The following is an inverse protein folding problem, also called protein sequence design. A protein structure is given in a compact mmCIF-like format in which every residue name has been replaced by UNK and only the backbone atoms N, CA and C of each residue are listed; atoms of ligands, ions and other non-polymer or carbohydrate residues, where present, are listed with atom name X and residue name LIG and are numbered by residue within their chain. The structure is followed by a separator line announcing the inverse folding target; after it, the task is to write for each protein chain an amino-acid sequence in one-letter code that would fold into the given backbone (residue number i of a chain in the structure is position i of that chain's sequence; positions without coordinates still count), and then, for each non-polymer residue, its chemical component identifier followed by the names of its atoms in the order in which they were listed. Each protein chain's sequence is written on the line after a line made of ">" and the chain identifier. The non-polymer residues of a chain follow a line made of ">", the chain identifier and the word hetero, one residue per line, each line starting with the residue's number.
data_IF_757614937573
#
_entry.id   IF_757614937573
#
_cell.length_a   1.000
_cell.length_b   1.000
_cell.length_c   1.000
_cell.angle_alpha   90.00
_cell.angle_beta   90.00
_cell.angle_gamma   90.00
#
_symmetry.space_group_name_H-M   'P 1'
#
loop_
_entity.id
_entity.type
_entity.pdbx_description
1 polymer ?
#
# COMPACT_ATOMS: atom_id res chain seq x y z
N UNK A 1 6.97 -9.26 -3.27
CA UNK A 1 7.00 -7.78 -2.76
C UNK A 1 6.19 -8.56 -1.31
N UNK A 2 6.20 -7.28 -0.23
CA UNK A 2 5.62 -6.95 1.18
C UNK A 2 4.81 -5.92 1.47
N UNK A 3 3.41 -6.26 1.82
CA UNK A 3 2.66 -5.52 2.11
C UNK A 3 2.09 -5.17 3.76
N UNK A 4 2.95 -4.75 4.28
CA UNK A 4 2.94 -4.25 5.59
C UNK A 4 2.56 -2.54 6.21
N UNK A 5 3.51 -1.91 7.25
CA UNK A 5 3.17 -0.65 7.60
C UNK A 5 3.96 -0.08 6.50
N UNK A 6 4.80 -0.27 5.75
CA UNK A 6 5.40 -0.07 4.59
C UNK A 6 5.30 -1.06 3.13
N UNK A 7 6.02 -0.33 2.03
CA UNK A 7 5.60 -1.70 1.08
C UNK A 7 7.44 -1.77 0.84
N UNK A 8 8.17 -3.39 0.89
CA UNK A 8 9.05 -3.83 0.76
C UNK A 8 9.38 -4.54 -0.12
N UNK A 9 10.17 -4.49 -1.07
CA UNK A 9 10.47 -5.20 -2.08
C UNK A 9 12.03 -6.51 -2.46
N UNK A 10 12.01 -6.90 -2.82
CA UNK A 10 13.06 -8.03 -3.48
C UNK A 10 13.30 -8.45 -4.53
N UNK A 11 13.81 -8.36 -5.69
CA UNK A 11 14.25 -8.61 -7.17
C UNK A 11 15.22 -9.68 -6.80
N UNK A 12 14.75 -11.05 -7.35
CA UNK A 12 15.60 -12.36 -7.82
C UNK A 12 15.13 -12.58 -9.62
N UNK A 13 16.82 -12.25 -9.64
CA UNK A 13 16.99 -12.66 -10.84
C UNK A 13 17.69 -13.96 -11.29
N UNK A 14 17.71 -14.80 -12.48
CA UNK A 14 18.40 -15.45 -12.61
C UNK A 14 18.47 -16.82 -11.84
N UNK A 15 17.36 -16.81 -10.40
CA UNK A 15 18.08 -17.29 -9.09
C UNK A 15 18.60 -16.63 -8.01
N UNK A 16 19.57 -15.78 -7.91
CA UNK A 16 19.94 -14.72 -7.73
C UNK A 16 19.51 -13.57 -6.69
N UNK A 17 19.40 -13.07 -5.63
CA UNK A 17 18.91 -12.03 -4.82
C UNK A 17 19.71 -10.66 -5.82
N UNK A 18 18.96 -10.17 -6.30
CA UNK A 18 19.45 -8.83 -6.85
C UNK A 18 19.55 -7.59 -6.07
N UNK A 19 20.85 -7.38 -5.63
CA UNK A 19 20.81 -5.60 -4.80
C UNK A 19 21.10 -4.21 -5.80
N UNK A 20 21.34 -4.74 -6.52
CA UNK A 20 21.83 -4.03 -7.54
C UNK A 20 23.64 -2.75 -6.53
N UNK A 21 24.17 -1.90 -7.76
CA UNK A 21 25.39 -1.25 -7.29
C UNK A 21 25.36 -0.92 -6.09
N UNK A 22 24.44 -0.18 -5.25
CA UNK A 22 24.29 0.31 -3.57
C UNK A 22 23.32 -0.63 -2.79
N UNK A 23 22.90 -1.47 -2.96
CA UNK A 23 22.07 -2.38 -2.16
C UNK A 23 20.79 -2.13 -1.89
N UNK A 24 20.17 -0.85 -2.67
CA UNK A 24 18.85 -0.31 -2.91
C UNK A 24 18.13 -1.01 -4.02
N UNK A 25 17.71 -1.78 -4.69
CA UNK A 25 17.64 -2.39 -5.57
C UNK A 25 16.16 -3.19 -5.09
N UNK A 26 14.97 -2.98 -5.48
CA UNK A 26 13.97 -3.28 -5.19
C UNK A 26 13.24 -2.34 -4.12
N UNK A 27 13.31 -1.03 -3.65
CA UNK A 27 12.90 -0.18 -2.78
C UNK A 27 11.87 0.05 -3.72
N UNK A 28 10.64 -0.70 -4.13
CA UNK A 28 9.79 -0.57 -4.96
C UNK A 28 8.22 -0.05 -3.97
N UNK A 29 8.28 0.55 -2.84
CA UNK A 29 7.76 1.39 -1.91
C UNK A 29 7.59 2.74 -2.52
N UNK A 30 8.60 3.31 -3.06
CA UNK A 30 8.74 4.58 -2.94
C UNK A 30 9.28 4.96 -4.70
N UNK A 31 8.64 4.07 -5.27
CA UNK A 31 8.33 4.27 -7.30
C UNK A 31 6.70 5.46 -6.64
N UNK A 32 6.83 6.75 -7.87
CA UNK A 32 5.83 7.56 -7.70
C UNK A 32 5.23 7.10 -8.67
N UNK A 33 3.44 6.82 -7.70
CA UNK A 33 2.34 6.47 -8.68
C UNK A 33 1.59 7.82 -8.85
N UNK A 34 1.55 8.76 -7.95
CA UNK A 34 0.60 10.26 -8.64
C UNK A 34 1.66 11.13 -7.80
N UNK A 35 1.91 11.78 -9.22
CA UNK A 35 2.80 13.31 -9.28
C UNK A 35 2.66 14.41 -8.38
N UNK A 36 1.31 14.77 -7.66
CA UNK A 36 0.84 15.65 -6.99
C UNK A 36 0.47 14.54 -5.67
N UNK A 37 1.03 13.82 -5.23
CA UNK A 37 0.05 12.85 -3.89
C UNK A 37 0.39 12.92 -3.15
N UNK A 38 0.09 12.26 -2.31
CA UNK A 38 0.44 11.94 -0.43
C UNK A 38 1.93 12.60 -0.23
N UNK A 39 1.90 12.97 0.91
CA UNK A 39 3.62 12.57 1.12
C UNK A 39 3.71 11.40 1.81
N UNK A 40 4.88 11.09 1.30
CA UNK A 40 5.67 9.89 2.38
C UNK A 40 6.48 9.52 2.83
N UNK A 41 6.80 9.14 4.06
CA UNK A 41 7.90 9.11 5.15
C UNK A 41 9.27 9.09 4.44
N UNK A 42 9.50 8.72 3.31
CA UNK A 42 10.36 8.74 2.86
C UNK A 42 11.28 10.75 2.36
N UNK A 43 10.06 10.98 2.61
CA UNK A 43 10.48 12.96 1.86
C UNK A 43 10.09 13.09 0.68
N UNK A 44 9.58 12.21 0.33
CA UNK A 44 8.70 11.96 -1.02
C UNK A 44 7.40 12.18 -1.12
N UNK A 45 6.84 12.71 -2.37
CA UNK A 45 5.06 12.75 -2.80
C UNK A 45 4.93 11.48 -3.79
N UNK A 46 3.52 10.98 -3.58
CA UNK A 46 2.70 9.87 -4.11
C UNK A 46 3.88 8.80 -4.21
N UNK A 47 4.02 8.31 -3.47
CA UNK A 47 5.16 6.99 -3.67
C UNK A 47 3.89 6.13 -3.10
N UNK A 48 4.01 4.85 -4.08
CA UNK A 48 3.36 3.91 -3.95
C UNK A 48 3.05 3.43 -2.61
N UNK A 49 4.21 3.29 -1.15
CA UNK A 49 3.67 3.00 0.04
C UNK A 49 2.69 3.54 0.51
N UNK A 50 2.47 5.40 0.30
CA UNK A 50 1.27 6.45 0.46
C UNK A 50 -0.02 5.73 0.49
N UNK A 51 -0.07 4.85 -0.62
CA UNK A 51 -1.62 4.04 -1.12
C UNK A 51 -1.74 2.74 -0.59
N UNK A 52 -1.02 2.30 -0.69
CA UNK A 52 -0.51 0.84 -0.97
C UNK A 52 -0.03 0.09 0.46
N UNK A 53 0.37 0.44 0.97
CA UNK A 53 0.96 -0.12 2.45
C UNK A 53 -0.35 -0.38 3.56
N UNK A 54 -0.54 -1.15 4.39
CA UNK A 54 -1.48 -1.58 5.53
C UNK A 54 -1.98 -0.16 6.20
N UNK A 55 -0.73 0.51 6.65
CA UNK A 55 -0.69 2.06 7.11
C UNK A 55 -2.04 2.95 6.39
N UNK A 56 -1.20 2.77 5.21
CA UNK A 56 -2.79 3.71 4.35
C UNK A 56 -3.55 3.46 3.97
N UNK A 57 -4.18 2.35 4.41
CA UNK A 57 -4.94 1.19 4.48
C UNK A 57 -6.12 1.60 5.39
N UNK A 58 -5.49 0.84 6.63
CA UNK A 58 -5.15 1.72 8.28
C UNK A 58 -6.03 3.54 8.34
N UNK A 59 -5.29 4.46 7.63
CA UNK A 59 -5.37 5.66 7.48
C UNK A 59 -6.57 5.80 7.00
N UNK A 60 -6.81 5.35 5.25
CA UNK A 60 -8.20 5.54 4.76
C UNK A 60 -9.65 5.39 5.64
N UNK A 61 -9.53 3.82 6.49
CA UNK A 61 -10.21 3.36 7.03
C UNK A 61 -10.73 4.16 8.11
N UNK A 62 -9.86 4.69 8.97
CA UNK A 62 -10.09 5.64 10.18
C UNK A 62 -10.58 7.20 9.17
N UNK A 63 -10.18 7.61 8.37
CA UNK A 63 -10.63 8.86 7.22
C UNK A 63 -11.77 8.62 7.04
N UNK A 64 -12.57 7.65 6.37
CA UNK A 64 -14.20 7.65 5.60
C UNK A 64 -14.81 6.90 6.65
N UNK A 65 -14.40 6.15 7.46
CA UNK A 65 -15.59 5.12 7.95
C UNK A 65 -15.40 5.82 9.60
N UNK A 66 -14.73 6.95 10.29
CA UNK A 66 -14.80 7.86 11.41
C UNK A 66 -15.11 6.84 12.67
N UNK A 67 -14.73 5.72 13.04
CA UNK A 67 -14.85 5.00 14.19
C UNK A 67 -13.67 4.33 13.95
N UNK A 68 -13.36 3.61 15.57
CA UNK A 68 -12.51 2.94 16.08
C UNK A 68 -12.83 0.88 15.46
N UNK A 69 -11.65 0.89 14.58
CA UNK A 69 -11.78 -0.33 13.99
C UNK A 69 -10.77 -1.34 14.35
N UNK A 70 -11.22 -3.07 14.29
CA UNK A 70 -9.97 -3.77 14.52
C UNK A 70 -9.96 -4.31 13.01
N UNK A 71 -9.28 -5.33 12.54
CA UNK A 71 -8.97 -5.61 11.17
C UNK A 71 -9.95 -6.88 11.02
N UNK A 72 -10.32 -7.69 11.97
CA UNK A 72 -11.61 -8.42 12.02
C UNK A 72 -12.83 -7.83 11.90
N UNK A 73 -12.96 -6.60 12.20
CA UNK A 73 -14.29 -6.32 12.16
C UNK A 73 -14.53 -5.32 10.91
N UNK A 74 -13.16 -4.88 10.37
CA UNK A 74 -13.22 -4.67 8.79
C UNK A 74 -13.86 -5.67 7.75
N UNK A 75 -12.79 -6.53 8.06
CA UNK A 75 -12.83 -7.55 6.73
C UNK A 75 -14.44 -8.77 7.19
N UNK A 76 -14.83 -8.52 8.35
CA UNK A 76 -16.22 -8.90 8.56
C UNK A 76 -17.32 -7.82 7.67
N UNK A 77 -17.40 -6.38 7.74
CA UNK A 77 -18.21 -5.39 7.00
C UNK A 77 -17.65 -5.85 5.62
N UNK A 78 -16.45 -5.83 4.96
CA UNK A 78 -16.37 -6.17 3.88
C UNK A 78 -16.78 -7.42 3.18
N UNK A 79 -16.37 -8.59 4.13
CA UNK A 79 -17.62 -9.74 3.88
C UNK A 79 -18.96 -10.08 3.52
N UNK A 80 -20.00 -9.27 4.64
CA UNK A 80 -20.76 -8.56 4.68
C UNK A 80 -21.79 -7.83 3.79
N UNK A 81 -20.90 -7.45 2.58
CA UNK A 81 -21.16 -7.02 1.45
C UNK A 81 -21.34 -4.95 2.29
N UNK A 82 -20.68 -4.65 3.34
CA UNK A 82 -20.53 -3.04 3.85
C UNK A 82 -20.11 -1.85 2.70
N UNK A 83 -21.10 -1.36 1.74
CA UNK A 83 -20.58 -0.64 0.41
C UNK A 83 -19.61 0.20 1.30
N UNK A 84 -19.29 0.73 2.06
CA UNK A 84 -17.89 2.07 2.60
C UNK A 84 -16.86 1.04 2.43
N UNK A 85 -17.00 0.10 3.67
CA UNK A 85 -15.81 -0.99 3.38
C UNK A 85 -15.20 -1.43 2.54
N UNK A 86 -16.26 -1.18 1.50
CA UNK A 86 -15.65 -2.58 0.38
C UNK A 86 -15.10 -1.18 -0.35
N UNK A 87 -15.86 -0.26 -0.62
CA UNK A 87 -15.17 1.43 -1.47
C UNK A 87 -13.64 1.27 -0.68
N UNK A 88 -13.57 1.77 0.36
CA UNK A 88 -12.19 1.68 0.51
C UNK A 88 -11.28 1.05 0.62
N UNK A 89 -11.65 -0.88 0.03
CA UNK A 89 -10.43 -1.69 -0.15
C UNK A 89 -10.36 -2.30 -1.55
N UNK A 90 -11.32 -1.46 -2.65
CA UNK A 90 -11.07 -1.68 -3.56
C UNK A 90 -10.25 -0.57 -4.33
N UNK A 91 -10.29 0.77 -3.28
CA UNK A 91 -9.44 2.00 -3.95
C UNK A 91 -8.15 1.51 -3.61
N UNK A 92 -8.20 0.44 -2.30
CA UNK A 92 -6.88 0.24 -1.89
C UNK A 92 -6.22 -0.60 -2.92
N UNK A 93 -7.27 -2.04 -2.88
CA UNK A 93 -6.69 -2.82 -4.17
C UNK A 93 -6.41 -2.09 -5.54
N UNK A 94 -6.85 -1.24 -6.09
CA UNK A 94 -6.20 -0.71 -7.05
C UNK A 94 -5.05 0.15 -7.27
N UNK A 95 -4.83 0.59 -6.32
CA UNK A 95 -3.38 1.46 -6.00
C UNK A 95 -2.14 0.11 -6.05
N UNK A 96 -2.75 -0.82 -4.87
CA UNK A 96 -1.74 -2.46 -4.98
C UNK A 96 -1.46 -2.68 -6.44
N UNK A 97 -2.69 -3.15 -7.39
CA UNK A 97 -2.33 -3.42 -8.38
C UNK A 97 -1.90 -2.10 -9.51
N UNK A 98 -1.86 -0.31 -9.32
CA UNK A 98 -1.34 0.17 -10.19
C UNK A 98 0.54 -0.01 -9.68
N UNK A 99 0.96 -0.26 -8.81
CA UNK A 99 2.35 -0.30 -8.25
C UNK A 99 2.74 -1.67 -9.32
N UNK A 100 2.40 -2.49 -9.62
CA UNK A 100 2.39 -3.68 -10.21
C UNK A 100 2.27 -3.51 -11.68
N UNK A 101 1.79 -2.93 -12.05
CA UNK A 101 1.39 -2.77 -13.54
C UNK A 101 2.98 -2.10 -14.56
#
# INVERSE_FOLDING_TARGET
>A
LVYGTGIGGGLILNGQLYQGSTGSAGELGHIQLEQSGERCMCGGKGCYEAYASTSALAAQIKQKINKDFTWDSFFTAVSNCSMQEIQVYNNWIDYVAAGLK
#
